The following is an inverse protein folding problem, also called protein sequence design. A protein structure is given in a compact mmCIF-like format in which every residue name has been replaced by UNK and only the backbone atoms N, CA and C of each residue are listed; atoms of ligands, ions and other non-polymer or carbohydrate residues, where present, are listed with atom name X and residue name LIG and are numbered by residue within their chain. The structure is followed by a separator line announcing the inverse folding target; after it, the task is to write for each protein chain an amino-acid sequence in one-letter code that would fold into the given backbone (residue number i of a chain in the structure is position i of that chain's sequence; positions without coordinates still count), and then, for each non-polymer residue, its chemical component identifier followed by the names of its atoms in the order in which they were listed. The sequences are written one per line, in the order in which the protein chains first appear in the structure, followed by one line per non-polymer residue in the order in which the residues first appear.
data_IF_644548095136
#
_entry.id   IF_644548095136
#
_cell.length_a   1.000
_cell.length_b   1.000
_cell.length_c   1.000
_cell.angle_alpha   90.00
_cell.angle_beta   90.00
_cell.angle_gamma   90.00
#
_symmetry.space_group_name_H-M   'P 1'
#
loop_
_entity.id
_entity.type
_entity.pdbx_description
1 polymer ?
#
# COMPACT_ATOMS: atom_id res chain seq x y z
N UNK A 1 9.64 -7.19 -34.20
CA UNK A 1 10.93 -6.53 -33.30
C UNK A 1 11.56 -7.25 -32.36
N UNK A 2 10.53 -6.65 -31.20
CA UNK A 2 11.10 -6.82 -29.84
C UNK A 2 10.90 -8.12 -29.63
N UNK A 3 9.80 -9.28 -29.70
CA UNK A 3 9.66 -10.78 -29.78
C UNK A 3 11.03 -11.32 -30.25
N UNK A 4 11.63 -10.67 -31.75
CA UNK A 4 13.11 -11.01 -31.52
C UNK A 4 14.17 -11.16 -31.18
N UNK A 5 14.22 -9.60 -30.09
CA UNK A 5 15.41 -9.70 -29.56
C UNK A 5 15.08 -10.63 -28.11
N UNK A 6 13.72 -10.68 -27.22
CA UNK A 6 13.86 -10.96 -26.72
C UNK A 6 14.14 -12.65 -26.91
N UNK A 7 13.92 -13.58 -27.97
CA UNK A 7 14.27 -14.79 -27.61
C UNK A 7 16.31 -14.88 -27.78
N UNK A 8 16.70 -13.36 -28.56
CA UNK A 8 18.37 -13.54 -28.19
C UNK A 8 18.30 -13.77 -26.72
N UNK A 9 17.92 -12.99 -25.91
CA UNK A 9 18.30 -13.14 -24.65
C UNK A 9 17.91 -11.63 -24.23
N UNK A 10 18.11 -10.38 -25.08
CA UNK A 10 17.74 -9.20 -24.84
C UNK A 10 16.59 -8.95 -23.21
N UNK A 11 17.12 -8.75 -22.17
CA UNK A 11 16.63 -8.50 -20.49
C UNK A 11 15.15 -7.49 -21.14
N UNK A 12 15.51 -6.60 -21.58
CA UNK A 12 14.42 -5.02 -21.91
C UNK A 12 13.49 -5.65 -23.06
N UNK A 13 13.62 -6.29 -24.09
CA UNK A 13 12.92 -6.67 -25.10
C UNK A 13 11.99 -7.61 -24.05
N UNK A 14 12.68 -8.78 -22.98
CA UNK A 14 11.85 -9.58 -22.84
C UNK A 14 10.75 -8.74 -21.99
N UNK A 15 11.32 -7.99 -21.22
CA UNK A 15 10.02 -7.14 -20.50
C UNK A 15 9.09 -7.03 -21.29
N UNK A 16 9.51 -5.46 -22.64
CA UNK A 16 8.33 -4.91 -23.58
C UNK A 16 7.80 -6.41 -24.46
N UNK A 17 7.92 -7.43 -24.46
CA UNK A 17 7.14 -8.58 -24.97
C UNK A 17 6.15 -9.10 -23.92
N UNK A 18 6.46 -9.56 -22.62
CA UNK A 18 5.51 -9.43 -21.49
C UNK A 18 4.56 -8.28 -21.51
N UNK A 19 5.19 -7.34 -21.70
CA UNK A 19 4.03 -6.13 -21.37
C UNK A 19 2.81 -6.14 -22.80
N UNK A 20 3.59 -6.26 -23.45
CA UNK A 20 2.87 -6.48 -25.49
C UNK A 20 1.77 -7.82 -24.77
N UNK A 21 1.73 -8.66 -23.91
CA UNK A 21 1.51 -10.08 -24.05
C UNK A 21 0.27 -9.62 -22.83
N UNK A 22 0.52 -8.96 -21.66
CA UNK A 22 -0.24 -8.43 -20.67
C UNK A 22 -1.60 -7.52 -21.45
N UNK A 23 -1.15 -6.82 -22.17
CA UNK A 23 -1.79 -5.53 -22.76
C UNK A 23 -2.35 -5.75 -23.97
N UNK A 24 -1.98 -6.59 -24.54
CA UNK A 24 -2.62 -7.07 -25.76
C UNK A 24 -2.23 -5.81 -26.85
N UNK A 25 -1.00 -5.54 -26.88
CA UNK A 25 -0.88 -4.35 -27.51
C UNK A 25 0.22 -5.12 -28.40
N UNK A 26 -0.16 -5.53 -30.01
CA UNK A 26 0.00 -5.88 -31.52
C UNK A 26 0.40 -7.41 -30.78
N UNK A 27 -0.22 -8.05 -29.78
CA UNK A 27 -0.36 -9.33 -30.12
C UNK A 27 -1.52 -9.81 -29.35
N UNK A 28 -2.10 -10.98 -29.27
CA UNK A 28 -3.38 -11.45 -28.33
C UNK A 28 -2.91 -11.38 -27.14
N UNK A 29 -4.37 -11.16 -25.87
CA UNK A 29 -3.55 -10.84 -24.31
C UNK A 29 -3.20 -12.49 -24.21
N UNK A 30 -2.20 -12.65 -23.48
CA UNK A 30 -1.72 -14.06 -22.92
C UNK A 30 -0.76 -13.60 -21.22
N UNK A 31 -1.55 -13.57 -20.30
CA UNK A 31 -0.73 -13.57 -18.91
C UNK A 31 0.31 -14.60 -18.86
N UNK A 32 0.01 -15.49 -19.18
CA UNK A 32 0.88 -16.56 -19.08
C UNK A 32 1.88 -16.54 -19.73
N UNK A 33 1.96 -16.26 -20.93
CA UNK A 33 3.00 -15.77 -21.89
C UNK A 33 3.62 -14.58 -21.23
N UNK A 34 3.21 -13.45 -20.93
CA UNK A 34 3.56 -12.29 -20.31
C UNK A 34 4.66 -12.86 -19.07
N UNK A 35 3.95 -13.47 -18.03
CA UNK A 35 4.50 -14.04 -16.81
C UNK A 35 5.97 -15.30 -17.07
N UNK A 36 5.68 -15.47 -18.42
CA UNK A 36 7.28 -16.11 -19.07
C UNK A 36 8.00 -15.77 -19.16
N UNK A 37 7.94 -14.29 -20.01
CA UNK A 37 8.64 -13.32 -20.40
C UNK A 37 9.00 -12.09 -19.18
N UNK A 38 8.49 -11.64 -18.07
CA UNK A 38 8.48 -11.27 -17.13
C UNK A 38 9.95 -11.89 -16.54
N UNK A 39 9.48 -13.66 -16.02
CA UNK A 39 10.51 -14.58 -15.15
C UNK A 39 12.10 -14.09 -16.29
N UNK A 40 11.68 -14.46 -17.26
CA UNK A 40 13.48 -14.20 -18.28
C UNK A 40 14.09 -12.98 -17.72
N UNK A 41 13.22 -11.94 -17.74
CA UNK A 41 14.23 -10.68 -17.52
C UNK A 41 14.17 -10.42 -16.59
N UNK A 42 13.46 -10.97 -15.22
CA UNK A 42 13.71 -10.96 -13.67
C UNK A 42 15.11 -11.91 -13.74
N UNK A 43 14.98 -12.85 -14.28
CA UNK A 43 16.48 -13.76 -14.02
C UNK A 43 17.60 -13.01 -14.34
N UNK A 44 17.51 -11.87 -15.42
CA UNK A 44 18.76 -11.25 -15.89
C UNK A 44 18.84 -9.63 -14.77
N UNK A 45 18.35 -9.64 -13.53
CA UNK A 45 18.38 -8.82 -12.53
C UNK A 45 17.51 -7.43 -13.17
N UNK A 46 16.42 -7.69 -14.30
CA UNK A 46 15.53 -6.40 -14.40
C UNK A 46 14.17 -6.11 -13.52
N UNK A 47 14.96 -5.07 -12.78
CA UNK A 47 13.87 -5.04 -11.59
C UNK A 47 12.28 -4.86 -11.91
N UNK A 48 12.17 -3.56 -12.57
CA UNK A 48 10.32 -4.24 -12.89
C UNK A 48 9.53 -5.55 -13.02
N UNK A 49 10.46 -6.41 -13.83
CA UNK A 49 9.93 -7.47 -14.33
C UNK A 49 10.25 -8.53 -13.29
N UNK A 50 10.81 -8.47 -11.91
CA UNK A 50 11.00 -9.01 -10.58
C UNK A 50 9.79 -8.78 -9.65
N UNK A 51 9.37 -7.69 -9.86
CA UNK A 51 8.28 -6.72 -9.50
C UNK A 51 7.08 -7.47 -10.08
N UNK A 52 6.83 -7.40 -10.80
CA UNK A 52 5.61 -8.26 -11.84
C UNK A 52 5.60 -9.44 -11.76
N UNK A 53 6.69 -10.29 -11.36
CA UNK A 53 6.58 -11.95 -11.16
C UNK A 53 6.80 -12.59 -9.98
N UNK A 54 6.86 -11.72 -8.90
CA UNK A 54 6.34 -11.63 -7.65
C UNK A 54 5.13 -11.32 -7.58
N UNK A 55 4.75 -9.83 -7.72
CA UNK A 55 3.02 -10.10 -7.90
C UNK A 55 2.31 -11.04 -8.78
N UNK A 56 3.05 -11.62 -9.93
CA UNK A 56 1.79 -12.70 -10.28
C UNK A 56 2.03 -14.05 -9.51
N UNK A 57 3.35 -14.86 -8.84
CA UNK A 57 2.73 -15.43 -7.78
C UNK A 57 2.17 -15.14 -6.44
N UNK A 58 2.13 -13.73 -6.24
CA UNK A 58 1.36 -13.10 -5.09
C UNK A 58 -0.13 -13.16 -5.63
N UNK A 59 -0.22 -13.02 -6.60
CA UNK A 59 -2.21 -13.15 -6.45
C UNK A 59 -2.10 -14.54 -7.59
N UNK A 60 -1.66 -15.23 -7.84
CA UNK A 60 -1.68 -16.77 -8.66
C UNK A 60 -2.22 -16.11 -10.23
N UNK A 61 -2.03 -14.50 -10.59
CA UNK A 61 -2.31 -14.11 -12.27
C UNK A 61 -1.06 -14.91 -13.37
N UNK A 62 -1.34 -15.75 -13.82
CA UNK A 62 -0.94 -16.03 -15.37
C UNK A 62 0.05 -17.18 -14.61
N UNK A 63 0.27 -17.53 -12.93
CA UNK A 63 0.81 -18.68 -12.88
C UNK A 63 0.54 -19.14 -11.57
N UNK A 64 0.53 -20.40 -11.23
CA UNK A 64 0.53 -20.90 -9.82
C UNK A 64 0.44 -19.81 -8.27
N UNK A 65 -0.15 -19.24 -8.07
CA UNK A 65 -0.27 -18.97 -6.61
C UNK A 65 1.52 -19.25 -5.97
N UNK A 66 2.64 -18.93 -5.45
CA UNK A 66 3.13 -19.27 -4.85
C UNK A 66 4.17 -18.29 -3.70
N UNK A 67 3.57 -18.33 -2.17
CA UNK A 67 3.96 -17.35 -1.17
C UNK A 67 5.31 -17.11 -1.27
N UNK A 68 6.40 -18.25 -1.46
CA UNK A 68 7.95 -17.97 -1.15
C UNK A 68 8.27 -17.43 -2.26
N UNK A 69 8.03 -17.90 -3.69
CA UNK A 69 8.60 -17.16 -4.50
C UNK A 69 8.01 -16.03 -4.79
N UNK A 70 7.21 -15.27 -4.70
CA UNK A 70 6.71 -14.14 -4.73
C UNK A 70 7.65 -13.35 -3.45
N UNK A 71 7.89 -13.71 -2.19
CA UNK A 71 8.71 -13.02 -1.06
C UNK A 71 10.15 -13.14 -1.71
N UNK A 72 10.50 -14.13 -2.80
CA UNK A 72 12.44 -14.04 -3.24
C UNK A 72 11.92 -12.96 -4.08
N UNK A 73 10.93 -12.57 -5.61
CA UNK A 73 11.40 -11.97 -6.46
C UNK A 73 11.16 -10.63 -5.86
N UNK A 74 10.11 -10.36 -4.99
CA UNK A 74 9.39 -8.89 -4.20
C UNK A 74 10.71 -8.15 -3.54
N UNK A 75 11.65 -9.49 -2.87
CA UNK A 75 12.37 -8.91 -1.86
C UNK A 75 14.19 -8.81 -3.05
N UNK A 76 13.99 -9.05 -4.06
CA UNK A 76 15.00 -8.61 -5.27
C UNK A 76 15.23 -7.64 -5.87
N UNK A 77 13.50 -7.01 -6.10
CA UNK A 77 13.49 -6.42 -6.50
C UNK A 77 13.43 -4.86 -5.55
N UNK A 78 12.79 -5.07 -4.27
CA UNK A 78 12.94 -4.05 -3.11
C UNK A 78 14.31 -4.00 -2.58
N UNK A 79 15.27 -4.19 -2.51
CA UNK A 79 16.53 -4.59 -2.07
C UNK A 79 17.68 -3.84 -3.30
N UNK A 80 16.59 -3.81 -4.57
CA UNK A 80 16.87 -3.05 -5.64
C UNK A 80 16.72 -1.28 -5.52
N UNK A 81 15.54 -0.94 -4.83
CA UNK A 81 15.02 0.06 -4.44
C UNK A 81 13.78 0.32 -5.13
N UNK A 82 12.88 -0.82 -5.54
CA UNK A 82 11.83 -1.25 -6.29
C UNK A 82 10.52 -0.50 -4.85
N UNK A 83 10.01 0.39 -5.16
CA UNK A 83 9.04 0.99 -3.72
C UNK A 83 7.93 0.31 -4.03
N UNK A 84 7.04 -0.22 -4.69
CA UNK A 84 6.19 -0.92 -4.67
C UNK A 84 6.41 -2.29 -4.69
N UNK A 85 7.31 -2.82 -4.63
CA UNK A 85 7.89 -4.39 -4.51
C UNK A 85 8.35 -4.39 -2.59
N UNK A 86 8.43 -3.42 -2.56
CA UNK A 86 9.00 -2.91 -0.99
C UNK A 86 7.97 -3.07 0.19
N UNK A 87 6.85 -2.57 -0.32
CA UNK A 87 5.15 -2.44 0.04
C UNK A 87 4.75 -3.55 0.09
N UNK A 88 4.66 -4.33 -0.93
CA UNK A 88 4.17 -5.95 -1.02
C UNK A 88 5.17 -6.54 0.35
N UNK A 89 6.27 -6.62 -0.15
CA UNK A 89 7.37 -7.30 0.75
C UNK A 89 7.17 -6.73 2.15
N UNK A 90 6.69 -5.82 2.96
CA UNK A 90 6.24 -5.53 4.11
C UNK A 90 4.96 -6.14 4.19
N UNK A 91 4.38 -6.33 3.79
CA UNK A 91 3.10 -7.10 3.71
C UNK A 91 3.01 -8.61 3.94
N UNK A 92 4.38 -8.98 3.23
CA UNK A 92 4.30 -10.59 3.26
C UNK A 92 5.22 -11.00 4.60
N UNK A 93 6.22 -10.08 4.89
CA UNK A 93 7.04 -10.40 6.61
C UNK A 93 5.67 -10.05 7.53
N UNK A 94 4.72 -8.51 7.62
CA UNK A 94 4.12 -8.50 8.48
C UNK A 94 3.01 -9.78 8.86
N UNK A 95 2.48 -10.73 7.78
CA UNK A 95 1.41 -11.96 7.75
C UNK A 95 1.90 -12.85 7.62
N UNK A 96 3.55 -12.80 7.63
CA UNK A 96 4.28 -14.58 7.88
C UNK A 96 3.96 -15.27 5.47
N UNK A 97 3.60 -14.48 4.84
CA UNK A 97 3.49 -15.11 3.59
C UNK A 97 4.56 -15.77 2.75
N UNK A 98 5.11 -16.59 3.13
CA UNK A 98 6.46 -17.07 2.43
C UNK A 98 7.27 -17.08 3.28
N UNK A 99 7.11 -16.41 4.02
CA UNK A 99 8.89 -16.22 5.06
C UNK A 99 8.06 -16.53 6.70
N UNK A 100 8.69 -15.97 7.69
CA UNK A 100 8.42 -15.92 8.86
C UNK A 100 7.82 -14.46 9.07
N UNK A 101 7.26 -14.24 9.99
CA UNK A 101 6.80 -13.24 10.51
C UNK A 101 7.95 -12.26 11.20
N UNK A 102 8.06 -11.12 10.61
CA UNK A 102 9.40 -10.37 11.05
C UNK A 102 8.53 -8.43 11.02
N UNK A 103 8.29 -8.40 11.95
CA UNK A 103 7.54 -7.16 11.86
C UNK A 103 8.45 -5.53 11.77
N UNK A 104 9.70 -6.32 12.12
CA UNK A 104 10.89 -5.07 12.25
C UNK A 104 11.37 -5.00 10.94
N UNK A 105 11.43 -5.70 10.38
CA UNK A 105 12.21 -6.00 8.77
C UNK A 105 10.65 -5.39 7.89
N UNK A 106 9.22 -5.32 8.25
CA UNK A 106 8.28 -5.52 8.01
C UNK A 106 8.43 -3.59 8.27
N UNK A 107 8.42 -3.18 8.66
CA UNK A 107 8.81 -1.93 9.16
C UNK A 107 9.40 -1.06 8.43
N UNK A 108 10.75 -1.65 8.17
CA UNK A 108 11.58 -1.04 7.08
C UNK A 108 11.52 -0.90 6.00
N UNK A 109 10.89 -1.90 5.14
CA UNK A 109 10.21 -1.86 4.04
C UNK A 109 8.71 -0.88 3.52
N UNK A 110 8.05 -1.02 5.18
CA UNK A 110 7.19 0.03 4.77
C UNK A 110 7.49 1.64 4.82
N UNK A 111 8.92 1.62 5.39
CA UNK A 111 9.67 3.44 5.54
C UNK A 111 9.78 3.26 4.24
N UNK A 112 10.64 2.53 3.73
CA UNK A 112 11.24 2.73 2.47
C UNK A 112 10.21 3.37 1.12
N UNK A 113 9.00 2.40 1.22
CA UNK A 113 7.68 2.69 0.16
C UNK A 113 6.69 4.02 0.48
N UNK A 114 6.99 4.23 1.91
CA UNK A 114 6.20 5.61 2.89
C UNK A 114 6.68 6.74 2.45
N UNK A 115 8.32 6.76 2.62
CA UNK A 115 9.14 7.92 1.79
C UNK A 115 8.73 8.19 0.49
N UNK A 116 8.91 7.02 -0.55
CA UNK A 116 8.70 7.05 -2.11
C UNK A 116 6.85 7.52 -2.17
N UNK A 117 5.51 8.07 -0.96
CA UNK A 117 4.55 8.70 -1.38
C UNK A 117 3.70 7.38 -1.34
N UNK A 118 4.09 6.29 -0.97
CA UNK A 118 2.77 4.95 -1.47
C UNK A 118 2.16 5.06 -0.08
N UNK A 119 0.41 5.48 -0.47
CA UNK A 119 -0.53 5.40 0.63
C UNK A 119 -0.56 4.40 1.29
N UNK A 120 -0.76 3.46 0.94
CA UNK A 120 -1.06 1.90 1.67
C UNK A 120 0.23 1.49 2.18
N UNK A 121 1.31 2.11 2.39
CA UNK A 121 2.82 1.87 3.07
C UNK A 121 3.12 3.17 3.94
N UNK A 122 2.22 4.34 3.62
CA UNK A 122 2.15 5.31 5.17
C UNK A 122 1.01 4.72 5.82
N UNK A 123 -0.12 4.29 5.98
CA UNK A 123 -1.15 3.99 6.16
C UNK A 123 -0.13 2.61 7.78
N UNK A 124 -0.02 1.35 6.66
CA UNK A 124 0.44 0.33 7.50
C UNK A 124 1.29 0.74 8.59
N UNK A 125 2.78 1.68 8.14
CA UNK A 125 3.62 2.12 8.76
C UNK A 125 2.93 2.77 10.14
N UNK A 126 2.18 3.95 9.68
CA UNK A 126 1.39 4.10 11.54
C UNK A 126 1.11 3.66 12.09
N UNK A 127 -0.18 2.36 11.31
CA UNK A 127 -0.45 1.55 12.37
C UNK A 127 0.59 0.78 12.75
N UNK A 128 1.33 0.31 13.16
CA UNK A 128 2.28 -0.41 13.34
C UNK A 128 2.92 0.31 14.12
N UNK A 129 3.95 2.18 14.61
CA UNK A 129 4.51 2.19 14.76
C UNK A 129 3.70 2.97 15.80
N UNK A 130 2.42 3.34 15.81
CA UNK A 130 1.22 3.73 16.61
C UNK A 130 0.55 2.60 17.66
N UNK A 131 1.04 1.40 17.48
CA UNK A 131 0.47 0.57 18.25
C UNK A 131 0.59 0.68 19.91
N UNK A 132 0.22 0.13 20.90
CA UNK A 132 0.12 -0.19 22.30
C UNK A 132 0.92 0.13 22.76
N UNK A 133 2.16 1.60 23.79
CA UNK A 133 2.83 1.32 24.02
C UNK A 133 4.08 1.94 23.07
N UNK A 134 3.78 2.48 21.88
CA UNK A 134 3.98 3.45 21.49
C UNK A 134 4.67 4.25 22.02
N UNK A 135 6.08 4.73 21.67
CA UNK A 135 6.68 6.27 22.74
C UNK A 135 5.77 7.55 21.68
N UNK A 136 6.55 8.70 22.56
CA UNK A 136 5.60 10.14 21.68
C UNK A 136 5.84 10.04 20.51
N UNK A 137 7.01 9.89 20.37
CA UNK A 137 8.06 9.83 18.65
C UNK A 137 6.94 9.10 17.88
N UNK A 138 7.16 8.29 17.90
CA UNK A 138 6.43 6.91 16.85
C UNK A 138 5.06 7.56 16.76
N UNK A 139 4.09 8.48 17.85
CA UNK A 139 2.83 8.27 17.93
C UNK A 139 2.90 10.12 16.61
N UNK A 140 4.19 10.76 16.94
CA UNK A 140 3.92 11.98 16.14
C UNK A 140 4.63 11.40 14.89
N UNK A 141 5.30 10.60 14.68
CA UNK A 141 5.32 10.23 13.05
C UNK A 141 4.04 9.66 12.72
N UNK A 142 3.53 8.75 13.05
CA UNK A 142 2.31 7.77 12.72
C UNK A 142 1.05 9.20 12.21
N UNK A 143 1.35 10.13 13.09
CA UNK A 143 -0.14 10.89 12.82
C UNK A 143 0.66 11.46 11.62
N UNK A 144 1.86 12.06 11.17
CA UNK A 144 2.11 12.56 9.59
C UNK A 144 1.65 11.77 8.99
N UNK A 145 2.13 10.43 8.83
CA UNK A 145 1.74 9.63 7.85
C UNK A 145 0.67 8.84 7.68
N UNK A 146 -0.44 8.85 8.73
CA UNK A 146 -1.61 9.08 8.64
C UNK A 146 -2.45 10.71 7.81
N UNK A 147 -2.05 11.70 8.27
CA UNK A 147 -2.23 12.47 7.13
C UNK A 147 -1.81 12.54 5.63
N UNK A 148 -0.56 12.62 5.76
CA UNK A 148 -0.32 11.96 4.11
C UNK A 148 -1.11 10.91 3.35
N UNK A 149 -1.43 9.78 4.12
CA UNK A 149 -2.23 8.94 3.45
C UNK A 149 -3.48 9.35 3.40
N UNK A 150 -4.04 10.22 4.15
CA UNK A 150 -5.37 10.96 4.27
C UNK A 150 -5.72 11.56 3.26
N UNK A 151 -4.70 12.55 2.93
CA UNK A 151 -4.36 13.43 1.67
C UNK A 151 -4.60 12.80 0.41
N UNK A 152 -4.10 11.53 0.20
CA UNK A 152 -4.30 11.02 -0.96
C UNK A 152 -5.68 10.34 -0.97
N UNK A 153 -6.42 10.80 -0.27
CA UNK A 153 -7.54 9.47 0.32
C UNK A 153 -8.14 8.51 0.84
N UNK A 154 -7.23 7.72 1.40
CA UNK A 154 -7.01 6.85 2.61
C UNK A 154 -8.22 6.92 3.52
N UNK A 155 -9.37 6.53 3.18
CA UNK A 155 -10.62 6.15 4.38
C UNK A 155 -10.06 6.08 5.96
N UNK A 156 -9.26 4.90 5.62
CA UNK A 156 -9.20 4.37 7.13
C UNK A 156 -8.26 5.32 7.86
N UNK A 157 -7.14 5.96 7.20
CA UNK A 157 -6.40 7.09 7.62
C UNK A 157 -6.94 8.45 8.26
N UNK A 158 -7.81 8.81 7.21
CA UNK A 158 -9.01 9.83 7.83
C UNK A 158 -9.77 9.59 9.13
N UNK A 159 -10.30 8.34 9.06
CA UNK A 159 -10.73 7.88 10.09
C UNK A 159 -10.31 7.44 11.27
N UNK A 160 -8.55 7.63 11.73
CA UNK A 160 -7.88 7.30 12.77
C UNK A 160 -7.66 8.75 13.45
N UNK A 161 -7.79 9.42 12.40
CA UNK A 161 -7.16 10.92 12.69
C UNK A 161 -8.46 11.26 13.33
N UNK A 162 -9.56 11.47 12.53
CA UNK A 162 -10.65 11.63 13.14
C UNK A 162 -10.80 11.37 15.42
N UNK A 163 -10.47 9.81 14.90
CA UNK A 163 -10.99 9.43 16.00
C UNK A 163 -9.74 9.90 16.78
N UNK A 164 -8.44 10.02 16.43
CA UNK A 164 -7.62 10.81 17.55
C UNK A 164 -7.92 11.98 17.87
N UNK A 165 -8.54 13.25 16.74
CA UNK A 165 -8.60 14.59 17.29
C UNK A 165 -9.79 14.72 18.49
N UNK A 166 -11.05 13.83 18.17
CA UNK A 166 -12.01 13.65 18.62
C UNK A 166 -12.12 13.25 20.05
N UNK A 167 -11.20 12.12 20.26
CA UNK A 167 -10.96 11.59 21.98
C UNK A 167 -9.90 12.31 22.66
N UNK A 168 -9.07 13.45 21.79
CA UNK A 168 -7.91 13.74 22.56
C UNK A 168 -6.97 12.98 23.35
N UNK A 169 -6.82 11.82 23.52
CA UNK A 169 -6.34 10.72 24.09
C UNK A 169 -4.61 10.25 23.68
N UNK A 170 -4.46 10.44 22.14
CA UNK A 170 -3.40 10.62 21.65
C UNK A 170 -2.75 12.18 21.37
N UNK A 171 -3.29 13.11 20.80
CA UNK A 171 -3.30 14.55 20.67
C UNK A 171 -4.15 15.48 21.07
N UNK A 172 -3.98 16.54 21.51
CA UNK A 172 -4.80 17.95 22.05
C UNK A 172 -6.61 17.51 21.12
N UNK A 173 -7.31 17.25 21.64
CA UNK A 173 -8.61 17.24 21.29
C UNK A 173 -9.00 18.23 20.53
N UNK A 174 -9.72 18.64 19.04
CA UNK A 174 -9.83 19.24 18.12
C UNK A 174 -11.31 19.26 17.32
N UNK A 175 -12.27 19.41 17.87
CA UNK A 175 -13.68 18.59 17.44
C UNK A 175 -13.78 19.28 15.77
N UNK A 176 -13.29 20.33 15.57
CA UNK A 176 -13.32 20.90 14.22
C UNK A 176 -12.99 19.90 13.46
N UNK A 177 -11.20 19.63 13.59
CA UNK A 177 -10.44 18.81 13.08
C UNK A 177 -11.10 17.72 13.10
N UNK A 178 -11.50 16.79 14.03
CA UNK A 178 -12.54 15.57 14.06
C UNK A 178 -13.28 15.59 13.13
N UNK A 179 -13.79 16.60 12.94
CA UNK A 179 -15.23 16.69 12.13
C UNK A 179 -14.81 16.34 10.99
N UNK A 180 -13.88 17.15 10.40
CA UNK A 180 -13.20 17.77 8.66
C UNK A 180 -12.98 15.65 8.36
N UNK A 181 -12.20 15.38 9.15
CA UNK A 181 -11.24 14.25 8.71
C UNK A 181 -13.11 13.02 8.85
N UNK A 182 -13.65 12.68 9.56
CA UNK A 182 -14.39 12.11 10.01
C UNK A 182 -15.55 12.38 8.53
N UNK A 183 -16.01 13.73 8.27
CA UNK A 183 -16.62 13.97 7.23
C UNK A 183 -15.99 12.86 5.80
N UNK A 184 -14.85 13.45 5.30
CA UNK A 184 -13.67 12.55 4.40
C UNK A 184 -14.09 11.21 4.58
N UNK A 185 -13.68 10.66 5.60
CA UNK A 185 -14.20 9.03 5.84
C UNK A 185 -15.84 9.05 5.82
N UNK A 186 -16.65 9.26 6.11
CA UNK A 186 -17.88 8.93 6.02
C UNK A 186 -18.39 9.46 4.64
N UNK A 187 -17.95 10.08 3.83
CA UNK A 187 -18.66 10.52 2.31
C UNK A 187 -17.87 9.16 1.42
N UNK A 188 -16.88 8.63 2.11
CA UNK A 188 -16.87 7.20 1.16
C UNK A 188 -16.67 6.23 1.85
N UNK A 189 -18.36 6.21 2.88
CA UNK A 189 -19.05 5.05 3.17
C UNK A 189 -18.38 4.26 4.79
N UNK A 190 -17.63 4.84 5.03
CA UNK A 190 -17.07 4.61 6.69
C UNK A 190 -18.19 4.95 7.52
N UNK A 191 -18.98 3.90 7.87
CA UNK A 191 -19.90 3.58 9.14
C UNK A 191 -19.81 3.96 10.53
N UNK A 192 -18.84 3.51 10.64
CA UNK A 192 -18.09 4.20 11.67
C UNK A 192 -17.57 5.66 11.77
N UNK A 193 -17.28 6.36 11.04
CA UNK A 193 -17.59 7.94 11.05
C UNK A 193 -18.43 7.92 10.53
N UNK A 194 -19.44 7.40 10.09
CA UNK A 194 -21.23 8.08 10.15
C UNK A 194 -21.30 8.11 11.66
N UNK A 195 -21.24 7.14 12.38
CA UNK A 195 -21.60 6.75 14.13
C UNK A 195 -20.84 8.34 14.59
N UNK A 196 -19.59 8.07 14.33
CA UNK A 196 -18.62 9.29 15.18
C UNK A 196 -19.25 11.19 15.06
N UNK A 197 -19.76 11.36 13.78
CA UNK A 197 -20.19 12.15 13.40
C UNK A 197 -21.63 12.23 14.09
N UNK A 198 -22.55 11.54 14.14
CA UNK A 198 -23.65 11.54 15.07
C UNK A 198 -23.28 11.71 16.37
N UNK A 199 -22.57 11.21 17.02
CA UNK A 199 -22.30 11.21 18.53
C UNK A 199 -21.59 12.93 18.72
N UNK A 200 -21.02 13.47 18.13
CA UNK A 200 -20.20 14.76 18.09
C UNK A 200 -21.20 15.67 17.83
N UNK A 201 -22.39 15.89 16.62
CA UNK A 201 -23.52 16.32 16.44
C UNK A 201 -24.55 16.23 17.67
N UNK A 202 -24.58 15.25 18.42
CA UNK A 202 -26.01 15.07 19.45
C UNK A 202 -25.63 15.26 20.27
N UNK A 203 -23.81 15.45 21.22
CA UNK A 203 -23.43 15.92 21.97
C UNK A 203 -23.54 17.50 22.08
N UNK A 204 -23.55 18.64 21.17
CA UNK A 204 -23.64 19.49 20.78
C UNK A 204 -21.93 20.25 21.07
N UNK A 205 -21.06 19.57 21.00
CA UNK A 205 -20.09 19.81 21.32
C UNK A 205 -19.29 20.69 19.90
N UNK A 206 -20.14 20.79 18.37
CA UNK A 206 -20.27 21.35 17.03
C UNK A 206 -21.63 21.80 17.22
N UNK A 207 -21.87 22.80 16.58
CA UNK A 207 -23.14 23.63 16.01
C UNK A 207 -23.45 22.63 14.47
N UNK A 208 -24.59 21.97 14.31
CA UNK A 208 -24.63 21.41 13.47
C UNK A 208 -25.38 22.18 12.25
N UNK A 209 -24.14 22.39 11.16
CA UNK A 209 -24.48 23.04 10.25
C UNK A 209 -25.33 23.32 8.47
N UNK A 210 -25.89 21.67 9.23
CA UNK A 210 -27.03 21.57 7.95
C UNK A 210 -28.75 21.86 8.33
N UNK A 211 -28.95 22.66 9.16
CA UNK A 211 -29.89 23.31 9.56
C UNK A 211 -30.28 24.63 8.39
N UNK A 212 -30.05 24.93 7.29
CA UNK A 212 -30.27 26.11 6.31
C UNK A 212 -30.15 25.70 5.27
N UNK A 213 -30.74 25.81 4.43
CA UNK A 213 -30.98 26.03 2.93
C UNK A 213 -30.84 24.71 1.83
#
# INVERSE_FOLDING_TARGET
WFLLAANQGDAISQYETGVAYESGTGLDTNIAEAMFWYEKAAEQNHIESQYRIGRGYLDGRGVAQKDKASFIWLRMAADQGHKQAARYLGDLLRTGRGAEIDIAKAVSYYRLAADANIMEAQYQLAKIISAKGASKADIDEAIILFDKASQQGDARSQLVLGIYYDEGSVIPADKHRAEDYLIMAAMQGVEEAQFRLAQIYNSGAIENKTAVE
#
